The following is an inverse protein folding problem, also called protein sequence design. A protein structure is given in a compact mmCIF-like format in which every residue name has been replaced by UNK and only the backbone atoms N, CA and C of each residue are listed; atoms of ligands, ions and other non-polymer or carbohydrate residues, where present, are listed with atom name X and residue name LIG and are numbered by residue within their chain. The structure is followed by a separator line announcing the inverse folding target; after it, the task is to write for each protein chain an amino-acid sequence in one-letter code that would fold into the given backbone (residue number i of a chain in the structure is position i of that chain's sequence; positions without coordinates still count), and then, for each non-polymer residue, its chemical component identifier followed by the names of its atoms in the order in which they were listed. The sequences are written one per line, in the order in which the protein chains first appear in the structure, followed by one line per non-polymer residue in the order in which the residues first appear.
data_IF_821310232114
#
_entry.id   IF_821310232114
#
_cell.length_a   1.000
_cell.length_b   1.000
_cell.length_c   1.000
_cell.angle_alpha   90.00
_cell.angle_beta   90.00
_cell.angle_gamma   90.00
#
_symmetry.space_group_name_H-M   'P 1'
#
loop_
_entity.id
_entity.type
_entity.pdbx_description
1 polymer ?
#
# COMPACT_ATOMS: atom_id res chain seq x y z
N UNK A 1 -3.41 -29.71 9.01
CA UNK A 1 -3.20 -28.10 8.51
C UNK A 1 -2.93 -27.14 9.38
N UNK A 2 -1.74 -26.59 8.68
CA UNK A 2 -0.97 -24.99 9.71
C UNK A 2 -1.98 -24.13 8.92
N UNK A 3 -2.93 -23.84 10.17
CA UNK A 3 -3.18 -22.17 9.82
C UNK A 3 -1.97 -20.90 9.94
N UNK A 4 -1.89 -20.72 8.92
CA UNK A 4 -0.82 -19.32 8.77
C UNK A 4 -0.99 -18.48 9.93
N UNK A 5 -0.05 -18.93 10.84
CA UNK A 5 -0.10 -17.87 12.12
C UNK A 5 -0.33 -16.20 11.91
N UNK A 6 -0.92 -15.51 12.30
CA UNK A 6 -1.86 -14.38 11.65
C UNK A 6 -1.55 -13.33 12.84
N UNK A 7 -1.24 -12.29 12.44
CA UNK A 7 -0.82 -11.98 11.34
C UNK A 7 0.97 -11.68 10.87
N UNK A 8 1.03 -12.45 9.19
CA UNK A 8 2.54 -12.33 9.30
C UNK A 8 3.32 -10.65 9.06
N UNK A 9 4.61 -11.50 9.29
CA UNK A 9 5.18 -10.37 9.51
C UNK A 9 5.39 -9.36 8.42
N UNK A 10 5.84 -8.40 8.21
CA UNK A 10 6.19 -7.37 6.89
C UNK A 10 7.71 -8.01 6.91
N UNK A 11 8.06 -8.39 5.86
CA UNK A 11 9.71 -8.73 5.34
C UNK A 11 10.36 -7.86 4.27
N UNK A 12 9.69 -6.76 4.22
CA UNK A 12 10.35 -5.70 2.64
C UNK A 12 9.00 -4.60 3.31
N UNK A 13 10.18 -3.82 3.80
CA UNK A 13 10.03 -2.25 4.36
C UNK A 13 10.02 -1.14 3.08
N UNK A 14 10.65 -1.79 1.81
CA UNK A 14 10.59 -0.87 0.59
C UNK A 14 8.92 0.17 0.39
N UNK A 15 9.80 1.38 0.18
CA UNK A 15 8.36 2.59 0.12
C UNK A 15 9.28 3.30 -1.39
N UNK A 16 8.28 3.61 -2.70
CA UNK A 16 9.03 4.43 -3.47
C UNK A 16 9.32 5.48 -3.00
N UNK A 17 10.60 6.24 -2.99
CA UNK A 17 11.19 6.87 -3.23
C UNK A 17 10.49 8.14 -3.71
N UNK A 18 9.39 8.29 -4.50
CA UNK A 18 9.54 9.31 -5.27
C UNK A 18 8.28 8.75 -6.04
N UNK A 19 6.76 9.79 -6.55
CA UNK A 19 5.80 9.36 -7.14
C UNK A 19 5.97 10.32 -8.27
N UNK A 20 5.72 10.29 -9.56
CA UNK A 20 5.67 10.94 -10.25
C UNK A 20 6.44 12.05 -10.72
N UNK A 21 7.71 11.70 -10.14
CA UNK A 21 9.13 12.43 -10.19
C UNK A 21 9.45 13.29 -8.86
N UNK A 22 8.43 13.14 -8.04
CA UNK A 22 8.30 14.43 -6.82
C UNK A 22 8.95 12.95 -5.71
N UNK A 23 9.65 13.25 -4.99
CA UNK A 23 9.89 12.61 -3.73
C UNK A 23 8.58 12.65 -2.76
N UNK A 24 8.67 11.09 -1.98
CA UNK A 24 7.50 11.24 -1.06
C UNK A 24 7.92 11.12 0.44
N UNK A 25 7.55 12.13 1.50
CA UNK A 25 7.46 11.88 2.77
C UNK A 25 6.93 10.78 3.23
N UNK A 26 7.25 9.44 3.89
CA UNK A 26 6.84 8.59 4.24
C UNK A 26 6.65 8.75 5.94
N UNK A 27 5.31 8.48 6.23
CA UNK A 27 4.49 8.10 7.81
C UNK A 27 5.16 6.67 8.45
N UNK A 28 5.69 6.32 7.87
CA UNK A 28 6.12 4.83 8.17
C UNK A 28 4.97 3.48 8.36
N UNK A 29 5.45 2.51 8.52
CA UNK A 29 4.91 1.42 8.08
C UNK A 29 3.56 1.25 9.59
N UNK A 30 2.68 0.73 9.38
CA UNK A 30 1.12 0.28 10.78
C UNK A 30 1.03 -0.80 10.70
N UNK A 31 1.35 -1.80 11.40
CA UNK A 31 0.63 -3.15 11.50
C UNK A 31 -0.35 -3.14 10.64
N UNK A 32 -0.96 -4.65 10.37
CA UNK A 32 -2.23 -5.32 10.11
C UNK A 32 -3.26 -4.83 11.12
N UNK A 33 -4.22 -4.28 10.47
CA UNK A 33 -5.47 -3.83 11.77
C UNK A 33 -6.27 -5.46 11.67
N UNK A 34 -6.28 -6.07 13.02
CA UNK A 34 -6.69 -7.12 13.07
C UNK A 34 -8.38 -6.92 13.15
N UNK A 35 -9.12 -7.50 11.62
CA UNK A 35 -10.00 -7.68 11.67
C UNK A 35 -11.25 -7.96 12.67
N UNK A 36 -11.41 -8.18 13.41
CA UNK A 36 -11.75 -8.93 14.77
C UNK A 36 -11.97 -7.68 15.75
N UNK A 37 -11.42 -6.49 15.93
CA UNK A 37 -11.56 -5.18 16.70
C UNK A 37 -11.88 -4.02 15.96
N UNK A 38 -11.47 -4.02 14.89
CA UNK A 38 -11.98 -2.36 14.16
C UNK A 38 -12.22 -2.32 13.32
N UNK A 39 -13.08 -2.86 12.33
CA UNK A 39 -14.46 -3.18 11.58
C UNK A 39 -15.07 -2.18 11.25
N UNK A 40 -15.28 -1.55 12.48
CA UNK A 40 -16.70 -0.73 13.17
C UNK A 40 -16.11 1.02 13.01
N UNK A 41 -14.55 0.99 12.77
CA UNK A 41 -14.27 2.72 13.08
C UNK A 41 -13.89 3.33 11.86
N UNK A 42 -14.53 4.00 11.76
CA UNK A 42 -14.57 4.78 10.32
C UNK A 42 -13.12 5.70 9.76
N UNK A 43 -12.34 5.15 10.33
CA UNK A 43 -10.91 6.17 10.39
C UNK A 43 -9.92 5.12 10.97
N UNK A 44 -9.91 4.39 10.17
CA UNK A 44 -8.92 2.72 10.04
C UNK A 44 -7.87 3.39 9.06
N UNK A 45 -8.16 3.98 8.15
CA UNK A 45 -7.07 4.68 7.02
C UNK A 45 -7.34 3.84 6.33
N UNK A 46 -7.95 2.73 6.26
CA UNK A 46 -8.25 1.93 4.91
C UNK A 46 -9.15 2.36 3.65
N UNK A 47 -8.59 2.68 2.89
CA UNK A 47 -9.54 3.15 1.53
C UNK A 47 -10.48 1.96 0.95
N UNK A 48 -10.47 0.19 1.73
CA UNK A 48 -11.07 -0.80 0.64
C UNK A 48 -12.07 -1.40 1.88
N UNK A 49 -12.71 -1.68 1.35
CA UNK A 49 -13.79 -2.76 1.90
C UNK A 49 -12.27 -4.33 1.89
N UNK A 50 -11.96 -4.43 2.74
CA UNK A 50 -11.50 -5.95 2.99
C UNK A 50 -11.70 -6.79 2.13
N UNK A 51 -10.50 -6.79 0.87
CA UNK A 51 -11.10 -8.34 0.16
C UNK A 51 -9.47 -8.55 0.38
N UNK A 52 -9.78 -10.32 -0.14
CA UNK A 52 -8.46 -11.19 -0.56
C UNK A 52 -7.30 -10.71 -1.40
N UNK A 53 -6.02 -11.04 -0.52
CA UNK A 53 -4.84 -10.37 -1.29
C UNK A 53 -5.32 -10.51 -2.80
N UNK A 54 -5.18 -9.46 -3.99
CA UNK A 54 -5.00 -10.35 -5.03
C UNK A 54 -3.76 -11.24 -5.37
N UNK A 55 -2.66 -11.12 -5.09
CA UNK A 55 -1.65 -12.37 -5.60
C UNK A 55 -1.90 -13.56 -4.55
N UNK A 56 -1.97 -13.88 -3.59
CA UNK A 56 -2.33 -15.41 -2.96
C UNK A 56 -3.28 -14.98 -2.37
N UNK A 57 -4.72 -14.83 -2.03
CA UNK A 57 -5.71 -15.03 -1.42
C UNK A 57 -5.92 -14.73 -0.11
N UNK A 58 -4.54 -14.89 0.10
CA UNK A 58 -5.08 -14.20 2.15
C UNK A 58 -5.84 -13.53 2.70
N UNK A 59 -6.67 -13.45 3.27
CA UNK A 59 -7.48 -12.68 3.66
C UNK A 59 -7.01 -11.08 4.28
N UNK A 60 -7.76 -9.90 3.85
CA UNK A 60 -6.88 -9.09 4.00
C UNK A 60 -6.93 -8.34 5.39
N UNK A 61 -5.81 -8.13 5.84
CA UNK A 61 -5.32 -7.21 6.65
C UNK A 61 -3.89 -6.99 6.09
N UNK A 62 -3.62 -5.73 5.03
CA UNK A 62 -1.96 -5.18 4.84
C UNK A 62 -1.36 -4.80 5.88
N UNK A 63 -0.37 -5.04 6.15
CA UNK A 63 0.65 -3.48 6.03
C UNK A 63 0.49 -2.35 5.97
N UNK A 64 0.28 -1.10 6.39
CA UNK A 64 -0.06 -0.07 4.88
C UNK A 64 1.22 1.32 5.73
N UNK A 65 1.09 1.98 4.52
CA UNK A 65 1.89 3.62 5.22
C UNK A 65 0.90 4.41 4.26
N UNK A 66 1.25 5.40 4.77
CA UNK A 66 0.86 6.88 4.41
C UNK A 66 1.85 7.89 3.68
N UNK A 67 1.97 8.45 2.53
CA UNK A 67 2.61 9.29 2.61
C UNK A 67 2.38 10.56 1.47
N UNK A 68 2.85 11.77 1.87
CA UNK A 68 2.23 12.90 0.65
C UNK A 68 3.91 13.88 0.20
N UNK A 69 3.61 13.57 -1.34
CA UNK A 69 4.22 14.32 -2.60
C UNK A 69 5.01 15.52 -1.76
N UNK A 70 6.32 15.73 -1.97
CA UNK A 70 7.09 17.12 -1.44
C UNK A 70 6.22 18.33 -1.74
N UNK A 71 5.19 18.10 -2.74
CA UNK A 71 4.59 19.50 -3.25
C UNK A 71 3.19 19.53 -2.17
N UNK A 72 3.17 18.52 -1.56
CA UNK A 72 1.67 18.17 -1.20
C UNK A 72 0.24 18.35 -1.24
N UNK A 73 0.36 18.00 -3.03
CA UNK A 73 -1.02 17.91 -3.77
C UNK A 73 -1.26 16.64 -3.90
N UNK A 74 -0.31 15.60 -3.63
CA UNK A 74 -0.69 14.15 -4.01
C UNK A 74 -0.55 12.88 -2.42
N UNK A 75 -1.21 12.78 -1.94
CA UNK A 75 -1.16 11.30 -0.97
C UNK A 75 -1.44 10.03 -1.43
N UNK A 76 -0.61 9.05 -0.96
CA UNK A 76 -0.48 8.17 -1.23
C UNK A 76 -0.68 7.04 -0.23
N UNK A 77 -1.82 5.94 -0.27
CA UNK A 77 -1.38 4.93 0.91
C UNK A 77 -1.09 3.73 -0.21
N UNK A 78 -0.10 3.02 0.48
CA UNK A 78 0.04 1.91 0.43
C UNK A 78 -0.28 0.40 1.23
N UNK A 79 -0.55 -0.39 0.32
CA UNK A 79 -1.14 -1.30 1.00
C UNK A 79 -0.48 -2.77 1.17
N UNK A 80 0.35 -3.96 1.55
CA UNK A 80 1.12 -4.98 1.23
C UNK A 80 0.65 -5.88 2.04
N UNK A 81 0.98 -6.78 1.70
CA UNK A 81 0.33 -8.35 2.11
C UNK A 81 1.47 -8.64 2.69
N UNK A 82 1.60 -9.23 4.24
CA UNK A 82 2.95 -9.14 5.09
C UNK A 82 3.43 -11.19 4.46
N UNK A 83 1.98 -12.09 3.46
CA UNK A 83 2.81 -13.21 2.96
C UNK A 83 3.25 -13.32 1.93
N UNK A 84 2.81 -12.29 0.58
CA UNK A 84 3.55 -12.60 -0.72
C UNK A 84 4.00 -11.16 -0.96
N UNK A 85 3.77 -10.14 -0.60
CA UNK A 85 4.48 -8.81 -0.90
C UNK A 85 3.58 -8.20 -1.99
N UNK A 86 2.68 -8.41 -1.91
CA UNK A 86 1.96 -8.32 -3.44
C UNK A 86 2.04 -6.24 -2.59
N UNK A 87 1.78 -5.44 -3.01
CA UNK A 87 1.69 -4.27 -2.75
C UNK A 87 0.70 -3.38 -3.61
N UNK A 88 -0.40 -2.69 -3.35
CA UNK A 88 -1.42 -2.15 -3.73
C UNK A 88 -1.02 -0.84 -3.41
N UNK A 89 -1.47 0.16 -3.82
CA UNK A 89 -1.03 1.70 -3.77
C UNK A 89 -2.34 2.62 -4.47
N UNK A 90 -3.21 3.22 -3.53
CA UNK A 90 -4.01 4.26 -3.82
C UNK A 90 -3.33 5.82 -3.76
N UNK A 91 -3.42 6.08 -4.93
CA UNK A 91 -2.84 7.53 -5.07
C UNK A 91 -3.88 8.56 -5.20
N UNK A 92 -3.77 9.55 -4.52
CA UNK A 92 -4.94 10.64 -4.46
C UNK A 92 -4.58 12.05 -4.60
N UNK A 93 -4.79 12.61 -5.73
CA UNK A 93 -4.36 14.09 -5.99
C UNK A 93 -5.77 14.58 -6.77
N UNK A 94 -5.36 15.85 -7.67
CA UNK A 94 -6.20 17.00 -7.77
C UNK A 94 -6.96 16.08 -8.69
N UNK A 95 -6.44 14.94 -9.61
CA UNK A 95 -7.62 14.42 -10.73
C UNK A 95 -8.17 13.06 -10.39
N UNK A 96 -7.98 12.99 -8.67
CA UNK A 96 -9.03 12.14 -8.06
C UNK A 96 -8.15 10.92 -7.68
N UNK A 97 -8.65 9.68 -7.52
CA UNK A 97 -8.04 8.60 -6.61
C UNK A 97 -8.20 7.28 -7.97
N UNK A 98 -6.56 7.02 -7.93
CA UNK A 98 -6.14 5.80 -8.74
C UNK A 98 -5.55 5.17 -7.59
N UNK A 99 -5.60 3.55 -8.55
CA UNK A 99 -5.38 2.34 -7.88
C UNK A 99 -4.06 1.85 -8.73
N UNK A 100 -3.03 1.35 -8.20
CA UNK A 100 -1.77 0.81 -8.73
C UNK A 100 -1.38 -0.02 -8.24
N UNK A 101 -0.82 -1.88 -8.96
CA UNK A 101 -0.47 -2.38 -8.02
C UNK A 101 1.47 -2.69 -8.50
N UNK A 102 1.80 -2.23 -7.20
CA UNK A 102 3.52 -2.04 -7.86
C UNK A 102 4.59 -3.49 -7.62
N UNK A 103 5.62 -2.98 -8.32
CA UNK A 103 6.74 -3.90 -8.80
C UNK A 103 7.88 -3.63 -8.23
N UNK A 104 8.85 -4.83 -8.38
CA UNK A 104 10.34 -4.04 -7.83
C UNK A 104 10.93 -2.70 -9.10
N UNK A 105 10.02 -2.22 -9.69
CA UNK A 105 10.87 -1.17 -10.55
C UNK A 105 10.32 0.39 -9.70
N UNK A 106 9.26 0.08 -8.92
CA UNK A 106 8.20 1.44 -8.37
C UNK A 106 9.53 1.36 -7.09
N UNK A 107 10.35 0.60 -6.74
CA UNK A 107 11.38 0.70 -5.39
C UNK A 107 12.51 0.99 -5.98
N UNK A 108 12.78 1.34 -7.25
CA UNK A 108 14.08 1.99 -7.96
C UNK A 108 14.33 3.45 -7.43
N UNK A 109 15.41 4.35 -7.57
CA UNK A 109 15.56 5.38 -7.31
C UNK A 109 14.60 6.41 -8.07
N UNK A 110 14.43 6.13 -9.26
CA UNK A 110 13.09 6.81 -10.19
C UNK A 110 11.89 6.69 -9.18
N UNK A 111 11.70 5.61 -8.62
CA UNK A 111 10.25 5.76 -7.59
C UNK A 111 9.37 5.33 -8.87
N UNK A 112 7.77 5.35 -8.47
CA UNK A 112 6.66 5.28 -9.19
C UNK A 112 6.50 5.93 -9.72
N UNK A 113 5.89 6.05 -11.43
CA UNK A 113 5.57 6.44 -12.29
C UNK A 113 4.26 6.55 -13.14
N UNK A 114 3.33 7.31 -13.69
CA UNK A 114 2.56 6.76 -14.63
C UNK A 114 2.73 6.53 -16.04
N UNK A 115 3.92 6.23 -16.19
CA UNK A 115 4.57 6.21 -17.41
C UNK A 115 5.08 4.29 -17.37
N UNK A 116 5.09 3.76 -17.24
CA UNK A 116 5.28 2.46 -16.96
C UNK A 116 4.18 1.74 -17.66
N UNK A 117 4.14 0.82 -18.76
CA UNK A 117 2.96 0.02 -19.23
C UNK A 117 2.41 -0.94 -18.41
N UNK A 118 1.42 -0.43 -17.91
CA UNK A 118 0.47 -1.78 -17.18
C UNK A 118 0.36 -1.66 -15.52
N UNK A 119 0.48 -0.05 -15.14
CA UNK A 119 0.80 0.44 -13.69
C UNK A 119 -1.11 0.95 -13.14
N UNK A 120 -1.38 0.67 -14.25
CA UNK A 120 -3.40 1.67 -14.00
C UNK A 120 -4.19 0.78 -14.17
#
# INVERSE_FOLDING_TARGET
MNIPEWPADLTDFRLPPAWDGRPVDWHGWHPPIEARALFLCSNNGLRRDPQPCSGCGHPFQPWWAQGLTADGRTSITVERCGLCNTTIAFETGPDGTSEWTLDDSDYGPEGSFDNQEGNR
#
